data_IF_934316098826
#
_entry.id   IF_934316098826
#
_cell.length_a   1.000
_cell.length_b   1.000
_cell.length_c   1.000
_cell.angle_alpha   90.00
_cell.angle_beta   90.00
_cell.angle_gamma   90.00
#
_symmetry.space_group_name_H-M   'P 1'
#
loop_
_entity.id
_entity.type
_entity.pdbx_description
1 polymer ?
#
# COMPACT_ATOMS: atom_id res chain seq x y z
N UNK A 1 -8.37 16.64 11.01
CA UNK A 1 -8.38 15.40 9.71
C UNK A 1 -8.36 14.47 10.04
N UNK A 2 -9.28 13.60 10.02
CA UNK A 2 -8.10 12.19 9.74
C UNK A 2 -7.78 12.08 8.38
N UNK A 3 -6.43 11.41 8.45
CA UNK A 3 -5.75 10.87 7.47
C UNK A 3 -5.98 9.65 6.52
N UNK A 4 -6.43 9.71 5.39
CA UNK A 4 -7.18 8.46 4.34
C UNK A 4 -5.83 7.65 4.26
N UNK A 5 -6.04 6.42 4.64
CA UNK A 5 -5.26 5.00 3.98
C UNK A 5 -5.53 5.17 2.60
N UNK A 6 -4.30 4.62 1.82
CA UNK A 6 -3.95 4.27 0.60
C UNK A 6 -3.35 3.13 0.60
N UNK A 7 -3.47 1.77 0.25
CA UNK A 7 -2.72 0.94 -0.29
C UNK A 7 -2.44 0.53 -1.37
N UNK A 8 -1.51 -0.08 -1.61
CA UNK A 8 -0.85 -0.50 -2.95
C UNK A 8 0.42 -1.90 -2.94
N UNK A 9 0.36 -2.14 -4.25
CA UNK A 9 0.94 -3.47 -4.38
C UNK A 9 2.37 -3.58 -4.01
N UNK A 10 3.02 -2.61 -4.64
CA UNK A 10 4.77 -2.11 -4.29
C UNK A 10 5.12 -1.36 -3.23
N UNK A 11 6.25 -1.30 -2.60
CA UNK A 11 6.99 -0.39 -1.93
C UNK A 11 7.38 1.19 -3.21
N UNK A 12 7.66 0.96 -4.25
CA UNK A 12 8.31 1.76 -5.38
C UNK A 12 6.85 3.21 -5.48
N UNK A 13 5.98 2.29 -5.88
CA UNK A 13 3.99 2.73 -6.02
C UNK A 13 4.20 3.94 -4.35
N UNK A 14 4.37 3.61 -3.54
CA UNK A 14 3.84 4.16 -2.21
C UNK A 14 5.10 5.51 -1.98
N UNK A 15 6.22 5.18 -2.23
CA UNK A 15 7.09 6.29 -2.38
C UNK A 15 6.94 7.45 -3.38
N UNK A 16 6.46 7.07 -4.98
CA UNK A 16 6.15 7.78 -5.16
C UNK A 16 4.92 8.89 -5.23
N UNK A 17 3.62 7.98 -4.70
CA UNK A 17 2.45 8.37 -4.38
C UNK A 17 2.71 9.54 -3.28
N UNK A 18 2.83 9.17 -2.24
CA UNK A 18 3.19 9.95 -1.09
C UNK A 18 4.13 11.27 -1.33
N UNK A 19 4.54 11.63 -2.45
CA UNK A 19 5.29 12.91 -2.94
C UNK A 19 3.84 13.31 -4.01
N UNK A 20 3.15 13.03 -4.50
CA UNK A 20 1.96 13.63 -4.91
C UNK A 20 0.64 13.95 -4.22
N UNK A 21 0.49 12.89 -3.09
CA UNK A 21 -0.69 13.28 -2.29
C UNK A 21 -0.52 13.78 -1.00
N UNK A 22 0.78 14.18 -0.58
CA UNK A 22 1.16 15.07 0.60
C UNK A 22 0.52 14.34 2.46
N UNK A 23 0.48 15.41 3.09
CA UNK A 23 0.20 14.68 3.93
C UNK A 23 -1.03 14.24 4.71
N UNK A 24 -2.35 14.72 3.72
CA UNK A 24 -3.52 13.79 4.00
C UNK A 24 -3.48 12.51 3.95
N UNK A 25 -2.72 11.62 3.71
CA UNK A 25 -2.57 10.43 3.28
C UNK A 25 -1.42 9.97 3.70
N UNK A 26 -2.08 8.39 4.30
CA UNK A 26 -1.29 7.42 4.64
C UNK A 26 -1.09 6.37 3.86
N UNK A 27 -0.08 6.24 2.78
CA UNK A 27 0.25 5.39 2.03
C UNK A 27 0.98 4.38 2.31
N UNK A 28 0.60 3.14 1.81
CA UNK A 28 1.25 1.76 2.54
C UNK A 28 1.47 0.57 1.48
N UNK A 29 2.24 0.04 1.43
CA UNK A 29 2.37 -0.86 0.35
C UNK A 29 2.01 -2.27 1.03
N UNK A 30 1.34 -3.26 0.10
CA UNK A 30 0.98 -4.29 0.38
C UNK A 30 2.06 -5.51 0.32
N UNK A 31 3.61 -4.94 -0.62
CA UNK A 31 4.76 -6.18 -0.56
C UNK A 31 4.02 -7.26 -1.29
N UNK A 32 2.75 -7.39 -2.36
CA UNK A 32 2.54 -8.40 -2.79
C UNK A 32 1.28 -9.25 -2.44
N UNK A 33 1.11 -10.36 -2.58
CA UNK A 33 -0.79 -11.36 -1.73
C UNK A 33 -0.11 -10.94 0.26
N UNK A 34 -1.30 -10.72 0.73
CA UNK A 34 -1.38 -10.94 2.02
C UNK A 34 -1.73 -12.38 2.71
N UNK A 35 -2.59 -13.04 2.03
CA UNK A 35 -3.19 -14.55 2.01
C UNK A 35 -2.85 -14.93 0.60
N UNK A 36 -3.08 -16.10 0.41
CA UNK A 36 -2.83 -17.29 -0.61
C UNK A 36 -4.10 -18.69 0.12
N UNK A 37 -4.56 -19.29 -1.08
CA UNK A 37 -4.81 -20.47 -0.35
C UNK A 37 -3.71 -21.66 -0.15
N UNK A 38 -3.98 -22.36 0.43
CA UNK A 38 -2.85 -23.35 1.25
C UNK A 38 -3.10 -24.16 -0.48
N UNK A 39 -1.21 -24.31 -0.73
CA UNK A 39 -0.53 -25.19 -1.58
C UNK A 39 -1.08 -26.24 -1.58
N UNK A 40 -1.22 -26.73 -2.63
CA UNK A 40 -1.51 -28.32 -2.87
C UNK A 40 -0.10 -29.17 -2.69
N UNK A 41 -0.61 -30.24 -2.02
CA UNK A 41 0.52 -31.27 -1.92
C UNK A 41 0.97 -32.42 -2.49
#
# INVERSE_FOLDING_TARGET
MSKSLLIVESPTKARTLSRYLGKDFVVKASVGHIKDLPKNK
#
